data_IF_244299054700
#
_entry.id   IF_244299054700
#
_cell.length_a   1.000
_cell.length_b   1.000
_cell.length_c   1.000
_cell.angle_alpha   90.00
_cell.angle_beta   90.00
_cell.angle_gamma   90.00
#
_symmetry.space_group_name_H-M   'P 1'
#
loop_
_entity.id
_entity.type
_entity.pdbx_description
1 polymer ?
#
# COMPACT_ATOMS: atom_id res chain seq x y z
N UNK A 1 -0.34 -9.68 -0.07
CA UNK A 1 -0.97 -9.87 -1.64
C UNK A 1 -0.43 -8.52 -2.12
N UNK A 2 -0.14 -8.51 -3.22
CA UNK A 2 0.22 -7.85 -4.83
C UNK A 2 -1.05 -7.73 -5.43
N UNK A 3 -1.15 -6.20 -6.09
CA UNK A 3 -2.11 -6.01 -7.16
C UNK A 3 -2.04 -6.66 -8.45
N UNK A 4 -0.86 -6.62 -8.80
CA UNK A 4 -0.76 -7.88 -10.00
C UNK A 4 0.15 -8.94 -10.05
N UNK A 5 -0.32 -9.59 -10.97
CA UNK A 5 0.74 -11.03 -11.10
C UNK A 5 2.15 -10.90 -10.82
N UNK A 6 3.16 -10.94 -9.89
CA UNK A 6 4.43 -11.35 -9.99
C UNK A 6 4.97 -11.75 -11.28
N UNK A 7 4.45 -12.79 -11.71
CA UNK A 7 4.80 -13.80 -13.14
C UNK A 7 4.68 -12.88 -13.94
N UNK A 8 4.22 -11.62 -14.29
CA UNK A 8 3.49 -11.09 -15.28
C UNK A 8 4.47 -9.81 -15.49
N UNK A 9 5.08 -9.19 -16.08
CA UNK A 9 6.12 -7.74 -16.69
C UNK A 9 5.14 -6.54 -16.97
N UNK A 10 3.66 -6.86 -17.38
CA UNK A 10 2.74 -5.57 -17.76
C UNK A 10 2.44 -4.85 -16.55
N UNK A 11 2.50 -5.49 -15.45
CA UNK A 11 2.11 -4.63 -14.14
C UNK A 11 1.21 -3.36 -14.48
N UNK A 12 -0.36 -3.97 -15.24
CA UNK A 12 -1.13 -2.75 -15.93
C UNK A 12 -1.69 -2.11 -14.49
N UNK A 13 -2.25 -2.55 -13.51
CA UNK A 13 -2.41 -1.60 -11.97
C UNK A 13 -1.60 -0.84 -11.68
N UNK A 14 -0.87 -1.42 -11.35
CA UNK A 14 0.79 -0.36 -10.94
C UNK A 14 0.89 0.94 -11.60
N UNK A 15 1.17 0.62 -13.71
CA UNK A 15 1.22 1.61 -14.11
C UNK A 15 0.32 2.55 -13.85
N UNK A 16 -0.90 1.99 -14.05
CA UNK A 16 -2.62 2.68 -13.98
C UNK A 16 -2.48 3.75 -12.55
N UNK A 17 -2.32 3.44 -11.57
CA UNK A 17 -2.25 4.15 -10.52
C UNK A 17 -1.37 5.07 -10.27
N UNK A 18 0.11 4.60 -10.77
CA UNK A 18 0.92 5.67 -9.89
C UNK A 18 1.20 6.37 -11.11
N UNK A 19 1.13 6.41 -12.33
CA UNK A 19 0.57 7.54 -13.29
C UNK A 19 -0.71 8.32 -12.95
N UNK A 20 -1.33 8.00 -12.21
CA UNK A 20 -2.54 9.10 -11.24
C UNK A 20 -1.45 9.81 -10.29
N UNK A 21 -0.66 9.63 -9.38
CA UNK A 21 -0.18 9.90 -8.59
C UNK A 21 -0.78 8.95 -7.08
N UNK A 22 -1.52 7.87 -7.47
CA UNK A 22 -1.72 7.09 -6.59
C UNK A 22 -1.14 5.76 -6.00
N UNK A 23 -0.20 6.13 -4.78
CA UNK A 23 0.75 5.25 -3.96
C UNK A 23 -0.15 4.02 -4.20
N UNK A 24 0.55 2.38 -4.08
CA UNK A 24 0.31 1.46 -3.66
C UNK A 24 0.90 0.61 -2.44
N UNK A 25 0.73 0.42 -1.47
CA UNK A 25 0.33 -0.74 0.13
C UNK A 25 -0.03 -1.70 -0.38
N UNK A 26 1.17 -2.82 -0.49
CA UNK A 26 0.95 -4.32 -0.33
C UNK A 26 1.11 -5.03 0.67
N UNK A 27 0.43 -6.45 0.49
CA UNK A 27 1.12 -7.56 1.94
C UNK A 27 0.95 -6.56 2.97
N UNK A 28 -0.21 -5.98 3.71
CA UNK A 28 -0.80 -5.29 4.85
C UNK A 28 -1.08 -6.60 5.59
N UNK A 29 -1.27 -6.71 6.82
CA UNK A 29 -1.84 -7.39 7.96
C UNK A 29 -2.89 -7.19 8.90
N UNK A 30 -3.37 -7.75 9.27
CA UNK A 30 -4.57 -7.74 10.17
C UNK A 30 -5.71 -6.48 9.56
N UNK A 31 -6.01 -6.97 8.69
CA UNK A 31 -7.16 -6.09 8.11
C UNK A 31 -8.49 -6.28 8.62
N UNK A 32 -8.75 -7.58 8.87
CA UNK A 32 -9.55 -8.17 9.35
C UNK A 32 -10.52 -7.31 10.54
N UNK A 33 -9.67 -6.83 11.39
CA UNK A 33 -10.05 -6.03 12.75
C UNK A 33 -10.66 -4.54 12.27
N UNK A 34 -9.89 -3.97 10.85
CA UNK A 34 -10.85 -2.84 10.34
C UNK A 34 -12.44 -2.85 9.66
N UNK A 35 -12.51 -4.24 9.69
CA UNK A 35 -13.71 -4.45 8.87
C UNK A 35 -15.12 -3.96 9.43
N UNK A 36 -15.73 -2.75 8.69
CA UNK A 36 -16.81 -1.88 9.25
C UNK A 36 -16.53 -1.20 9.74
N UNK A 37 -15.24 -0.72 10.01
CA UNK A 37 -14.84 0.76 11.08
C UNK A 37 -14.40 1.92 10.37
N UNK A 38 -14.42 2.76 10.57
CA UNK A 38 -13.65 4.38 10.45
C UNK A 38 -12.29 3.97 10.44
N UNK A 39 -11.65 4.71 9.66
CA UNK A 39 -9.94 4.31 10.53
C UNK A 39 -8.97 5.62 9.80
N UNK A 40 -8.46 5.89 10.19
CA UNK A 40 -6.85 6.42 9.88
C UNK A 40 -6.06 5.78 9.70
N UNK A 41 -5.59 5.08 8.10
CA UNK A 41 -3.80 4.13 7.94
C UNK A 41 -2.79 5.54 8.22
N UNK A 42 -1.79 4.86 8.70
CA UNK A 42 -0.42 5.33 8.70
C UNK A 42 0.49 4.96 7.61
N UNK A 43 1.43 4.60 7.22
CA UNK A 43 2.03 4.22 6.30
C UNK A 43 3.63 4.76 6.17
N UNK A 44 4.31 4.38 7.20
CA UNK A 44 5.47 5.20 7.29
C UNK A 44 6.76 4.75 6.91
N UNK A 45 7.10 5.45 6.00
CA UNK A 45 8.58 5.29 4.82
C UNK A 45 9.41 5.50 5.54
N UNK A 46 10.67 4.65 5.46
CA UNK A 46 11.75 5.38 5.68
C UNK A 46 12.31 6.54 5.04
N UNK A 47 13.45 7.46 5.38
CA UNK A 47 13.36 8.53 4.25
C UNK A 47 14.89 8.05 3.55
N UNK A 48 14.02 7.82 2.26
CA UNK A 48 14.82 7.39 1.12
C UNK A 48 14.81 8.62 -0.02
N UNK A 49 15.65 8.59 -1.19
CA UNK A 49 15.40 8.97 -2.16
C UNK A 49 16.37 8.39 -3.75
N UNK A 50 15.37 8.42 -4.61
CA UNK A 50 15.79 7.61 -5.86
C UNK A 50 15.60 5.97 -6.11
N UNK A 51 13.99 5.56 -4.62
CA UNK A 51 13.59 4.34 -4.47
C UNK A 51 12.60 4.06 -5.60
N UNK A 52 12.52 3.24 -6.44
CA UNK A 52 11.24 2.34 -6.33
C UNK A 52 10.39 1.75 -5.44
N UNK A 53 10.35 0.96 -4.47
CA UNK A 53 9.22 0.39 -3.62
C UNK A 53 9.97 0.78 -2.29
N UNK A 54 9.32 0.36 -0.88
CA UNK A 54 9.88 0.84 0.19
C UNK A 54 9.27 0.10 1.30
N UNK A 55 10.09 -0.75 2.05
CA UNK A 55 9.40 -1.27 3.28
C UNK A 55 8.96 -0.20 4.12
N UNK A 56 8.11 0.04 4.87
CA UNK A 56 7.21 0.42 5.83
C UNK A 56 6.72 0.21 7.03
N UNK A 57 6.50 0.66 8.17
CA UNK A 57 5.85 0.37 8.64
C UNK A 57 4.25 1.00 8.43
N UNK A 58 3.19 0.17 8.59
CA UNK A 58 2.01 0.14 8.28
C UNK A 58 0.99 0.24 9.88
N UNK A 59 0.18 1.43 10.07
CA UNK A 59 -0.59 0.80 11.06
C UNK A 59 -1.84 1.57 11.00
N UNK A 60 -3.31 1.43 11.73
CA UNK A 60 -3.92 2.66 11.95
C UNK A 60 -4.91 2.83 13.16
N UNK A 61 -5.39 4.18 12.99
CA UNK A 61 -5.88 4.13 14.18
C UNK A 61 -7.52 4.19 13.85
N UNK A 62 -8.16 3.22 14.95
CA UNK A 62 -9.75 3.01 14.82
C UNK A 62 -10.19 4.60 15.22
N UNK A 63 -11.13 4.98 14.63
CA UNK A 63 -11.73 6.62 14.95
C UNK A 63 -13.33 6.26 15.44
N UNK A 64 -13.51 6.58 16.49
CA UNK A 64 -14.46 6.99 16.51
C UNK A 64 -15.71 7.88 15.98
#
# INVERSE_FOLDING_TARGET
MNIDSSRNMKRAAHTLLLKNEILIVENLAGLEELHGENFRLFAVPLKAKNVAALSIRAFAEILE
#
